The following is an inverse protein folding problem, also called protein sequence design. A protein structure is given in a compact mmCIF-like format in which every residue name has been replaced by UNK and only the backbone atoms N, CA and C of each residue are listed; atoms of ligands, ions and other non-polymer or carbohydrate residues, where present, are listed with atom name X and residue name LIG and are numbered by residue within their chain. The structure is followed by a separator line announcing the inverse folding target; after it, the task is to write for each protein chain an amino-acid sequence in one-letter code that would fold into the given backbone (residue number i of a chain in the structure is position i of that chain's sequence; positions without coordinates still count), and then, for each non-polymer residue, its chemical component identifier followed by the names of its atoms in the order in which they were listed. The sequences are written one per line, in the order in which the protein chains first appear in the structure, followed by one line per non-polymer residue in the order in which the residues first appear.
data_IF_621847841846
#
_entry.id   IF_621847841846
#
_cell.length_a   1.000
_cell.length_b   1.000
_cell.length_c   1.000
_cell.angle_alpha   90.00
_cell.angle_beta   90.00
_cell.angle_gamma   90.00
#
_symmetry.space_group_name_H-M   'P 1'
#
loop_
_entity.id
_entity.type
_entity.pdbx_description
1 polymer ?
#
# COMPACT_ATOMS: atom_id res chain seq x y z
N UNK A 1 -47.47 9.40 -16.52
CA UNK A 1 -47.10 8.66 -17.47
C UNK A 1 -45.34 8.55 -17.10
N UNK A 2 -45.04 7.38 -17.15
CA UNK A 2 -43.41 6.60 -16.73
C UNK A 2 -42.70 7.48 -17.34
N UNK A 3 -41.07 7.96 -17.00
CA UNK A 3 -39.84 8.31 -17.19
C UNK A 3 -39.81 7.48 -18.24
N UNK A 4 -39.56 6.13 -17.67
CA UNK A 4 -39.24 5.28 -18.91
C UNK A 4 -40.08 4.87 -20.38
N UNK A 5 -41.23 4.96 -20.20
CA UNK A 5 -42.37 5.39 -21.36
C UNK A 5 -41.10 6.75 -22.51
N UNK A 6 -41.54 7.27 -21.69
CA UNK A 6 -40.67 8.92 -22.44
C UNK A 6 -38.95 8.34 -22.94
N UNK A 7 -38.36 8.13 -21.86
CA UNK A 7 -37.10 7.20 -22.85
C UNK A 7 -37.28 6.29 -23.98
N UNK A 8 -37.83 5.50 -23.55
CA UNK A 8 -37.96 4.58 -24.83
C UNK A 8 -38.61 5.28 -26.28
N UNK A 9 -39.39 5.81 -26.27
CA UNK A 9 -39.74 6.75 -27.21
C UNK A 9 -39.02 7.61 -27.68
N UNK A 10 -38.01 8.01 -27.18
CA UNK A 10 -36.92 9.00 -28.14
C UNK A 10 -36.11 8.05 -28.24
N UNK A 11 -35.82 6.66 -28.25
CA UNK A 11 -34.51 5.77 -28.62
C UNK A 11 -35.80 5.30 -30.20
N UNK A 12 -37.09 5.36 -29.86
CA UNK A 12 -37.81 4.48 -31.39
C UNK A 12 -37.85 5.71 -32.32
N UNK A 13 -38.20 6.98 -31.91
CA UNK A 13 -38.84 7.57 -33.23
C UNK A 13 -37.06 8.14 -34.05
N UNK A 14 -38.03 9.14 -34.81
CA UNK A 14 -36.87 9.40 -36.01
C UNK A 14 -35.71 9.74 -35.56
N UNK A 15 -34.93 10.03 -34.32
CA UNK A 15 -34.11 10.68 -33.69
C UNK A 15 -33.04 9.83 -33.30
N UNK A 16 -33.62 8.73 -33.20
CA UNK A 16 -33.19 7.46 -32.98
C UNK A 16 -31.23 7.19 -32.74
N UNK A 17 -30.65 8.25 -33.84
CA UNK A 17 -29.37 8.26 -34.21
C UNK A 17 -28.81 9.25 -33.52
N UNK A 18 -29.20 9.75 -32.64
CA UNK A 18 -29.20 11.27 -31.71
C UNK A 18 -28.71 10.56 -30.69
N UNK A 19 -29.96 10.12 -30.25
CA UNK A 19 -30.27 9.73 -28.89
C UNK A 19 -29.05 8.66 -28.99
N UNK A 20 -28.68 7.57 -30.03
CA UNK A 20 -27.73 6.72 -29.84
C UNK A 20 -26.16 7.32 -29.99
N UNK A 21 -26.11 8.62 -30.76
CA UNK A 21 -24.97 9.58 -30.58
C UNK A 21 -24.77 10.22 -28.80
N UNK A 22 -25.70 10.41 -27.78
CA UNK A 22 -25.75 10.90 -26.74
C UNK A 22 -24.93 10.15 -26.20
N UNK A 23 -25.77 8.60 -25.83
CA UNK A 23 -25.87 7.60 -25.28
C UNK A 23 -24.25 7.17 -25.51
N UNK A 24 -23.61 7.57 -26.80
CA UNK A 24 -21.98 6.93 -26.83
C UNK A 24 -21.46 7.96 -26.60
N UNK A 25 -21.48 9.15 -25.88
CA UNK A 25 -21.01 10.32 -25.53
C UNK A 25 -21.14 10.15 -24.15
N UNK A 26 -22.17 9.68 -23.59
CA UNK A 26 -22.25 9.74 -22.39
C UNK A 26 -21.26 8.64 -21.77
N UNK A 27 -21.38 7.47 -22.52
CA UNK A 27 -20.60 6.00 -22.55
C UNK A 27 -19.01 6.82 -22.14
N UNK A 28 -18.62 7.89 -23.53
CA UNK A 28 -16.74 7.85 -23.40
C UNK A 28 -16.86 8.70 -22.10
N UNK A 29 -17.88 9.87 -21.61
CA UNK A 29 -17.37 10.76 -20.34
C UNK A 29 -17.11 9.79 -19.37
N UNK A 30 -18.14 8.99 -19.30
CA UNK A 30 -18.28 7.65 -18.12
C UNK A 30 -16.91 6.75 -17.91
N UNK A 31 -16.78 6.41 -19.11
CA UNK A 31 -15.33 5.54 -19.24
C UNK A 31 -13.91 6.64 -19.21
N UNK A 32 -13.67 7.96 -19.44
CA UNK A 32 -12.77 8.55 -19.63
C UNK A 32 -12.87 9.19 -17.75
N UNK A 33 -13.85 9.42 -17.30
CA UNK A 33 -14.10 9.37 -15.97
C UNK A 33 -13.17 8.37 -14.88
N UNK A 34 -13.71 7.04 -15.35
CA UNK A 34 -13.03 5.75 -14.78
C UNK A 34 -11.62 5.31 -15.23
N UNK A 35 -11.14 6.29 -16.36
CA UNK A 35 -10.01 5.27 -16.93
C UNK A 35 -8.96 7.03 -17.13
N UNK A 36 -9.36 8.12 -16.90
CA UNK A 36 -9.10 9.74 -16.50
C UNK A 36 -8.05 9.82 -15.64
N UNK A 37 -6.46 9.45 -15.12
CA UNK A 37 -6.20 10.17 -14.24
C UNK A 37 -6.70 10.91 -12.84
N UNK A 38 -6.42 10.30 -12.34
CA UNK A 38 -6.47 10.23 -10.73
C UNK A 38 -7.47 9.90 -9.63
N UNK A 39 -8.30 8.72 -10.13
CA UNK A 39 -9.27 8.64 -9.38
C UNK A 39 -9.54 6.75 -9.55
N UNK A 40 -8.44 6.57 -9.80
CA UNK A 40 -8.57 4.62 -9.96
C UNK A 40 -8.27 4.15 -9.13
N UNK A 41 -9.78 3.60 -9.29
CA UNK A 41 -9.78 2.39 -7.91
C UNK A 41 -8.95 1.44 -7.95
N UNK A 42 -7.21 1.32 -8.88
CA UNK A 42 -6.08 0.79 -8.80
C UNK A 42 -5.50 1.40 -7.93
N UNK A 43 -5.01 2.30 -7.35
CA UNK A 43 -4.75 3.14 -6.60
C UNK A 43 -4.94 2.88 -5.33
N UNK A 44 -6.56 2.88 -4.77
CA UNK A 44 -6.91 2.56 -3.62
C UNK A 44 -6.78 1.36 -3.34
N UNK A 45 -6.05 0.01 -4.25
CA UNK A 45 -6.02 -1.26 -4.06
C UNK A 45 -5.09 -1.18 -3.85
N UNK A 46 -3.61 -0.13 -4.42
CA UNK A 46 -2.56 -0.76 -4.04
C UNK A 46 -1.81 0.19 -2.95
N UNK A 47 -2.31 1.21 -2.47
CA UNK A 47 -2.65 1.91 -1.16
C UNK A 47 -2.75 1.23 -0.15
N UNK A 48 -4.02 -0.14 -0.43
CA UNK A 48 -4.32 -1.00 0.92
C UNK A 48 -3.18 -1.84 0.40
N UNK A 49 -3.00 -2.16 -0.40
CA UNK A 49 -1.57 -3.63 0.19
C UNK A 49 -0.83 -2.96 0.66
N UNK A 50 -0.14 -1.57 0.35
CA UNK A 50 0.97 -1.30 1.00
C UNK A 50 0.56 -0.50 2.08
N UNK A 51 -0.71 -0.67 2.61
CA UNK A 51 -0.97 -1.09 4.21
C UNK A 51 -0.59 -1.37 4.61
N UNK A 52 -1.53 -3.09 4.49
CA UNK A 52 -1.41 -4.23 5.28
C UNK A 52 0.20 -4.71 5.13
N UNK A 53 1.05 -4.23 3.75
CA UNK A 53 1.99 -4.95 4.28
C UNK A 53 3.25 -4.12 5.35
N UNK A 54 2.98 -3.01 5.40
CA UNK A 54 3.54 -2.28 6.58
C UNK A 54 3.39 -2.47 7.80
N UNK A 55 1.50 -2.82 8.16
CA UNK A 55 1.29 -3.37 9.51
C UNK A 55 1.75 -4.84 9.36
N UNK A 56 2.18 -5.88 8.37
CA UNK A 56 2.98 -7.15 8.76
C UNK A 56 3.95 -6.65 9.23
N UNK A 57 4.99 -5.66 8.46
CA UNK A 57 6.25 -5.61 9.01
C UNK A 57 6.15 -5.19 10.25
N UNK A 58 5.59 -4.18 10.68
CA UNK A 58 5.36 -3.97 11.97
C UNK A 58 5.07 -4.76 13.57
N UNK A 59 4.17 -5.86 12.75
CA UNK A 59 4.01 -7.32 13.64
C UNK A 59 5.02 -8.01 13.84
N UNK A 60 5.53 -8.48 12.84
CA UNK A 60 6.95 -9.35 12.40
C UNK A 60 8.43 -8.23 13.51
N UNK A 61 8.37 -7.45 13.23
CA UNK A 61 9.37 -6.51 14.13
C UNK A 61 9.01 -6.26 15.56
N UNK A 62 7.84 -6.30 16.01
CA UNK A 62 7.42 -6.53 17.24
C UNK A 62 7.76 -7.99 17.93
N UNK A 63 7.46 -8.76 17.45
CA UNK A 63 7.68 -10.15 17.25
C UNK A 63 9.02 -10.32 17.49
N UNK A 64 10.25 -9.83 16.91
CA UNK A 64 11.38 -9.89 16.89
C UNK A 64 11.84 -9.30 18.41
N UNK A 65 11.24 -7.92 18.31
CA UNK A 65 11.20 -7.17 20.05
C UNK A 65 11.39 -7.88 20.89
N UNK A 66 9.80 -8.67 21.29
CA UNK A 66 9.47 -9.28 22.32
C UNK A 66 10.42 -10.79 22.36
N UNK A 67 10.58 -11.62 21.40
CA UNK A 67 11.69 -12.64 21.33
C UNK A 67 12.88 -12.38 21.95
N UNK A 68 13.72 -10.90 21.20
CA UNK A 68 15.09 -10.53 21.86
C UNK A 68 14.98 -10.02 23.30
N UNK A 69 13.69 -9.64 23.78
CA UNK A 69 13.53 -8.91 25.18
C UNK A 69 13.27 -9.75 26.10
N UNK A 70 12.50 -10.94 25.49
CA UNK A 70 12.61 -12.57 26.29
C UNK A 70 13.70 -13.25 26.02
N UNK A 71 14.83 -12.57 25.19
CA UNK A 71 16.01 -13.38 25.86
C UNK A 71 16.88 -12.70 26.11
N UNK A 72 16.92 -11.45 26.86
CA UNK A 72 17.51 -10.75 27.77
C UNK A 72 16.99 -10.51 29.01
N UNK A 73 15.75 -10.82 29.41
CA UNK A 73 14.95 -11.01 30.59
C UNK A 73 15.62 -12.58 31.17
N UNK A 74 16.21 -13.63 30.47
CA UNK A 74 16.94 -14.93 30.86
C UNK A 74 18.28 -14.72 30.89
N UNK A 75 18.98 -13.32 30.49
CA UNK A 75 20.64 -13.06 31.03
C UNK A 75 20.23 -11.70 31.35
N UNK A 76 20.46 -11.40 33.23
CA UNK A 76 20.47 -10.20 33.56
C UNK A 76 21.46 -9.38 33.24
N UNK A 77 20.92 -8.28 32.63
CA UNK A 77 21.57 -7.16 32.09
C UNK A 77 23.01 -6.72 32.27
N UNK A 78 23.62 -7.69 31.88
CA UNK A 78 25.38 -7.10 31.90
C UNK A 78 25.53 -6.18 30.60
N UNK A 79 25.42 -4.86 30.91
CA UNK A 79 25.85 -3.90 29.75
C UNK A 79 27.30 -4.58 28.66
N UNK A 80 28.21 -5.59 29.03
CA UNK A 80 29.18 -5.68 28.15
C UNK A 80 28.18 -6.59 27.35
N UNK A 81 27.57 -7.52 27.82
CA UNK A 81 26.91 -8.80 26.92
C UNK A 81 25.52 -7.60 25.64
N UNK A 82 25.08 -6.61 26.03
CA UNK A 82 24.67 -5.58 25.11
C UNK A 82 25.46 -4.96 23.67
N UNK A 83 26.24 -4.61 24.59
CA UNK A 83 27.47 -4.20 23.91
C UNK A 83 28.13 -5.32 22.88
N UNK A 84 28.26 -6.50 22.97
CA UNK A 84 28.98 -7.24 22.28
C UNK A 84 28.10 -8.02 21.14
N UNK A 85 26.62 -7.67 21.92
CA UNK A 85 25.37 -7.83 20.85
C UNK A 85 25.61 -6.92 19.48
N UNK A 86 25.64 -5.63 20.07
CA UNK A 86 25.71 -4.49 19.00
C UNK A 86 26.97 -4.68 18.32
N UNK A 87 27.84 -4.85 18.34
CA UNK A 87 29.49 -5.13 17.96
C UNK A 87 29.27 -6.27 16.54
N UNK A 88 28.62 -7.03 17.56
CA UNK A 88 28.75 -8.63 16.06
C UNK A 88 27.77 -8.74 15.60
N UNK A 89 26.29 -8.20 15.50
CA UNK A 89 25.09 -8.01 14.81
C UNK A 89 25.06 -7.39 13.88
N UNK A 90 25.43 -5.83 14.74
CA UNK A 90 25.29 -4.31 13.86
C UNK A 90 26.54 -4.07 13.54
N UNK A 91 27.60 -4.70 13.69
CA UNK A 91 28.98 -3.55 13.74
C UNK A 91 28.90 -2.81 14.33
N UNK A 92 27.95 -2.20 15.14
CA UNK A 92 28.08 -0.53 15.69
C UNK A 92 29.43 -0.32 16.64
N UNK A 93 29.98 1.04 16.41
CA UNK A 93 31.62 1.20 16.94
C UNK A 93 30.84 2.70 17.71
N UNK A 94 31.84 1.93 19.21
CA UNK A 94 32.30 3.46 19.73
C UNK A 94 32.62 5.05 19.25
N UNK A 95 32.25 6.36 19.57
CA UNK A 95 32.72 7.32 18.88
C UNK A 95 34.46 7.48 18.99
N UNK A 96 34.94 6.78 18.01
CA UNK A 96 36.77 7.08 18.06
C UNK A 96 36.89 5.62 17.96
N UNK A 97 36.04 4.88 17.56
CA UNK A 97 36.64 3.52 16.87
C UNK A 97 36.31 3.54 15.56
N UNK A 98 37.41 2.43 14.95
CA UNK A 98 37.54 2.48 13.57
C UNK A 98 36.85 1.26 13.01
N UNK A 99 35.87 0.99 12.18
CA UNK A 99 35.32 -1.06 12.18
C UNK A 99 35.78 -1.37 10.69
N UNK A 100 36.42 -2.43 10.31
CA UNK A 100 37.56 -2.80 9.21
C UNK A 100 36.68 -3.88 8.42
N UNK A 101 35.56 -4.21 7.54
CA UNK A 101 35.12 -5.28 7.58
C UNK A 101 36.23 -5.69 6.22
N UNK A 102 36.40 -7.04 6.55
CA UNK A 102 37.51 -8.20 5.34
C UNK A 102 36.45 -8.79 4.98
N UNK A 103 36.34 -8.33 3.65
CA UNK A 103 35.83 -9.53 2.46
C UNK A 103 36.98 -10.34 2.13
N UNK A 104 36.50 -11.38 1.94
CA UNK A 104 37.70 -12.32 1.58
C UNK A 104 37.57 -12.99 0.04
#
# INVERSE_FOLDING_TARGET
MGIWQKIKDIFKGEHRKMAWFVAVVLVYFIGSWFIGSGNTIIHWIKAKREINRQEAQIEEYRRQIEEMEGSIDQRETDIDTLEKFAREQYNFAAPGEDVYIIEN
#
